data_IF_098776083859
#
_entry.id   IF_098776083859
#
_cell.length_a   1.000
_cell.length_b   1.000
_cell.length_c   1.000
_cell.angle_alpha   90.00
_cell.angle_beta   90.00
_cell.angle_gamma   90.00
#
_symmetry.space_group_name_H-M   'P 1'
#
loop_
_entity.id
_entity.type
_entity.pdbx_description
1 polymer ?
#
# COMPACT_ATOMS: atom_id res chain seq x y z
N UNK A 1 -15.64 -34.33 25.61
CA UNK A 1 -16.14 -32.94 24.57
C UNK A 1 -15.51 -32.27 24.35
N UNK A 2 -14.23 -32.42 23.36
CA UNK A 2 -12.98 -31.70 22.90
C UNK A 2 -13.39 -29.98 23.20
N UNK A 3 -12.48 -29.17 24.25
CA UNK A 3 -12.47 -28.25 24.17
C UNK A 3 -10.88 -27.59 23.59
N UNK A 4 -11.20 -27.13 22.46
CA UNK A 4 -9.65 -26.33 21.79
C UNK A 4 -8.59 -27.08 21.54
N UNK A 5 -8.56 -27.06 20.23
CA UNK A 5 -6.79 -27.20 20.19
C UNK A 5 -6.80 -26.88 18.92
N UNK A 6 -7.42 -26.23 18.41
CA UNK A 6 -6.81 -25.14 17.09
C UNK A 6 -6.49 -23.71 17.27
N UNK A 7 -5.36 -24.09 18.40
CA UNK A 7 -4.21 -22.76 18.24
C UNK A 7 -3.62 -23.18 16.77
N UNK A 8 -4.24 -22.67 16.09
CA UNK A 8 -3.34 -22.36 14.62
C UNK A 8 -2.48 -21.86 14.71
N UNK A 9 -0.84 -22.16 15.31
CA UNK A 9 0.59 -22.21 15.59
C UNK A 9 0.84 -21.13 14.02
N UNK A 10 1.19 -19.76 14.99
CA UNK A 10 1.35 -18.64 14.17
C UNK A 10 2.72 -18.96 13.49
N UNK A 11 3.16 -18.39 12.40
CA UNK A 11 4.40 -19.09 11.75
C UNK A 11 5.79 -17.65 12.82
N UNK A 12 6.60 -18.46 13.25
CA UNK A 12 7.74 -17.58 13.79
C UNK A 12 8.10 -16.84 12.71
N UNK A 13 8.13 -15.31 13.86
CA UNK A 13 8.66 -13.94 13.30
C UNK A 13 10.02 -14.47 11.61
N UNK A 14 10.59 -14.95 11.90
CA UNK A 14 12.05 -15.48 11.45
C UNK A 14 11.32 -15.75 10.29
N UNK A 15 10.52 -16.65 9.98
CA UNK A 15 9.79 -17.60 8.80
C UNK A 15 9.60 -16.21 8.05
N UNK A 16 8.95 -15.20 8.67
CA UNK A 16 8.22 -14.30 7.95
C UNK A 16 9.35 -13.19 7.31
N UNK A 17 10.04 -12.70 8.15
CA UNK A 17 11.41 -11.57 7.83
C UNK A 17 12.21 -12.77 6.66
N UNK A 18 11.94 -13.78 6.79
CA UNK A 18 13.16 -14.66 5.86
C UNK A 18 12.40 -14.60 3.99
N UNK A 19 11.14 -14.89 4.25
CA UNK A 19 9.90 -14.51 3.26
C UNK A 19 10.09 -13.14 2.51
N UNK A 20 9.96 -11.91 3.19
CA UNK A 20 10.23 -11.02 3.01
C UNK A 20 11.56 -10.72 2.31
N UNK A 21 12.91 -11.02 2.30
CA UNK A 21 14.32 -11.18 1.82
C UNK A 21 14.06 -11.82 0.55
N UNK A 22 12.99 -12.24 -0.18
CA UNK A 22 12.88 -13.26 -1.37
C UNK A 22 12.12 -11.96 -2.13
N UNK A 23 11.51 -11.33 -1.36
CA UNK A 23 11.11 -9.60 -2.12
C UNK A 23 12.13 -9.23 -3.57
N UNK A 24 13.41 -9.54 -3.21
CA UNK A 24 14.67 -9.07 -4.05
C UNK A 24 15.62 -10.60 -4.49
N UNK A 25 14.59 -10.93 -4.58
CA UNK A 25 15.43 -12.48 -5.97
C UNK A 25 15.36 -12.24 -6.88
N UNK A 26 16.30 -12.40 -7.79
CA UNK A 26 16.54 -12.44 -8.93
C UNK A 26 15.25 -13.26 -9.67
N UNK A 27 14.85 -14.24 -9.75
CA UNK A 27 13.89 -14.82 -10.21
C UNK A 27 12.08 -14.50 -9.66
N UNK A 28 11.83 -14.05 -10.76
CA UNK A 28 10.46 -13.33 -10.89
C UNK A 28 9.67 -14.40 -9.92
N UNK A 29 9.85 -15.86 -10.24
CA UNK A 29 8.74 -16.77 -9.93
C UNK A 29 8.50 -16.68 -8.45
N UNK A 30 10.14 -16.79 -7.84
CA UNK A 30 10.55 -16.79 -6.23
C UNK A 30 9.56 -15.45 -5.75
N UNK A 31 9.82 -14.48 -6.30
CA UNK A 31 9.08 -13.28 -5.82
C UNK A 31 7.48 -13.06 -6.12
N UNK A 32 6.96 -13.83 -6.81
CA UNK A 32 5.80 -14.20 -7.08
C UNK A 32 5.43 -14.97 -5.84
N UNK A 33 5.79 -15.91 -5.78
CA UNK A 33 5.51 -16.98 -4.85
C UNK A 33 5.22 -16.25 -3.11
N UNK A 34 6.36 -15.51 -2.89
CA UNK A 34 6.75 -15.21 -1.44
C UNK A 34 5.72 -13.71 -1.11
N UNK A 35 5.33 -12.96 -2.15
CA UNK A 35 4.18 -12.28 -1.94
C UNK A 35 2.89 -12.89 -1.94
N UNK A 36 2.79 -14.06 -2.40
CA UNK A 36 1.66 -15.04 -2.27
C UNK A 36 1.24 -15.42 -1.01
N UNK A 37 2.12 -16.08 -0.80
CA UNK A 37 2.49 -16.36 0.59
C UNK A 37 2.35 -15.64 2.07
N UNK A 38 2.85 -14.44 1.58
CA UNK A 38 2.27 -13.08 2.43
C UNK A 38 1.13 -12.83 2.55
N UNK A 39 0.32 -12.84 1.63
CA UNK A 39 -1.03 -12.41 0.91
C UNK A 39 -1.91 -13.53 1.52
N UNK A 40 -1.65 -14.67 1.67
CA UNK A 40 -2.38 -15.67 2.90
C UNK A 40 -1.92 -15.46 3.98
N UNK A 41 -0.69 -15.27 4.61
CA UNK A 41 -0.35 -15.13 5.91
C UNK A 41 -1.20 -13.92 6.43
N UNK A 42 -1.13 -12.84 5.43
CA UNK A 42 -2.19 -11.54 6.28
C UNK A 42 -3.53 -12.07 6.47
N UNK A 43 -4.33 -12.60 5.32
CA UNK A 43 -5.92 -12.99 5.26
C UNK A 43 -5.67 -13.80 6.59
N UNK A 44 -5.17 -14.99 6.72
CA UNK A 44 -5.13 -15.99 8.14
C UNK A 44 -5.15 -15.20 9.37
N UNK A 45 -3.92 -14.78 9.34
CA UNK A 45 -3.12 -14.33 11.19
C UNK A 45 -3.41 -12.80 11.39
N UNK A 46 -3.55 -12.02 10.56
CA UNK A 46 -3.43 -10.32 10.70
C UNK A 46 -5.20 -10.44 11.47
N UNK A 47 -5.32 -10.51 12.41
CA UNK A 47 -6.69 -10.75 12.86
C UNK A 47 -6.96 -9.18 14.04
N UNK A 48 -5.57 -8.78 14.44
CA UNK A 48 -6.43 -7.47 15.71
C UNK A 48 -4.89 -6.71 14.91
N UNK A 49 -5.28 -5.31 15.65
CA UNK A 49 -3.75 -4.32 15.22
C UNK A 49 -3.04 -4.53 15.56
N UNK A 50 -2.16 -5.21 16.80
CA UNK A 50 -0.80 -6.06 17.13
C UNK A 50 -0.03 -6.66 16.22
N UNK A 51 -1.12 -7.57 15.35
CA UNK A 51 -0.38 -8.50 14.29
C UNK A 51 0.25 -7.64 13.02
N UNK A 52 -0.97 -6.90 12.30
CA UNK A 52 -0.99 -5.81 11.52
C UNK A 52 -0.49 -4.72 11.50
N UNK A 53 0.40 -4.26 12.67
CA UNK A 53 1.54 -3.26 12.78
C UNK A 53 2.88 -4.42 12.95
N UNK A 54 2.93 -5.53 13.61
CA UNK A 54 4.34 -6.25 12.95
C UNK A 54 4.36 -6.31 11.99
N UNK A 55 3.48 -7.04 11.10
CA UNK A 55 3.66 -7.15 9.80
C UNK A 55 4.07 -5.94 8.96
N UNK A 56 3.08 -5.36 9.30
CA UNK A 56 3.73 -3.52 8.21
C UNK A 56 5.06 -3.26 8.74
N UNK A 57 5.43 -3.25 9.87
CA UNK A 57 6.81 -2.57 10.41
C UNK A 57 7.63 -3.57 8.95
N UNK A 58 7.70 -4.76 9.15
CA UNK A 58 8.84 -5.38 8.75
C UNK A 58 8.32 -6.05 6.75
N UNK A 59 7.06 -4.99 6.29
CA UNK A 59 7.00 -5.46 5.09
C UNK A 59 7.25 -3.53 4.81
N UNK A 60 7.08 -2.35 4.93
CA UNK A 60 7.44 -0.98 4.52
C UNK A 60 8.70 -1.16 4.02
N UNK A 61 9.48 -1.68 4.87
CA UNK A 61 11.31 -1.28 4.26
C UNK A 61 11.38 -2.31 2.75
N UNK A 62 10.86 -3.23 2.55
CA UNK A 62 11.10 -3.84 1.61
C UNK A 62 10.36 -3.32 0.50
N UNK A 63 8.56 -2.73 0.76
CA UNK A 63 8.00 -2.44 -0.55
C UNK A 63 8.82 -0.96 -0.69
N UNK A 64 9.12 -0.13 -0.04
CA UNK A 64 9.61 1.17 0.18
C UNK A 64 10.88 1.21 -1.07
N UNK A 65 11.45 0.12 -0.56
CA UNK A 65 12.92 0.08 -1.51
C UNK A 65 12.41 -0.54 -2.90
N UNK A 66 11.51 -1.08 -3.09
CA UNK A 66 11.07 -2.17 -4.23
C UNK A 66 10.17 -1.06 -5.27
N UNK A 67 9.67 -0.23 -4.75
CA UNK A 67 8.51 0.82 -5.15
C UNK A 67 8.87 1.63 -4.91
N UNK A 68 9.21 2.35 -4.04
CA UNK A 68 8.97 3.98 -3.15
C UNK A 68 10.42 4.33 -3.60
N UNK A 69 11.50 3.98 -4.31
CA UNK A 69 12.57 4.37 -4.87
C UNK A 69 12.75 5.72 -5.90
N UNK A 70 13.35 6.31 -6.29
CA UNK A 70 13.56 7.12 -7.66
C UNK A 70 13.32 6.24 -9.28
N UNK A 71 13.50 4.99 -9.03
CA UNK A 71 13.09 4.52 -9.94
C UNK A 71 12.39 3.16 -9.10
N UNK A 72 11.81 2.64 -9.90
CA UNK A 72 10.91 1.43 -9.60
C UNK A 72 11.83 -0.04 -10.15
N UNK A 73 12.13 -0.53 -9.06
CA UNK A 73 13.00 -1.92 -8.86
C UNK A 73 12.38 -3.24 -9.49
N UNK A 74 11.12 -2.71 -9.03
CA UNK A 74 10.59 -4.51 -9.78
C UNK A 74 9.77 -4.27 -11.82
N UNK A 75 10.86 -4.68 -11.96
CA UNK A 75 10.12 -4.68 -13.79
C UNK A 75 8.82 -5.57 -13.83
N UNK A 76 8.35 -6.35 -13.08
CA UNK A 76 7.30 -7.15 -13.52
C UNK A 76 6.09 -6.41 -13.06
N UNK A 77 4.75 -6.32 -13.95
CA UNK A 77 3.96 -4.90 -13.49
C UNK A 77 2.53 -6.35 -12.70
N UNK A 78 2.53 -7.59 -12.45
CA UNK A 78 1.83 -8.39 -12.12
C UNK A 78 2.66 -8.30 -10.77
N UNK A 79 4.09 -8.24 -9.93
CA UNK A 79 4.23 -8.12 -8.88
C UNK A 79 3.90 -7.08 -8.32
N UNK A 80 4.52 -6.10 -8.96
CA UNK A 80 3.94 -4.23 -8.63
C UNK A 80 2.46 -4.54 -8.18
N UNK A 81 1.41 -5.08 -9.14
CA UNK A 81 0.10 -5.30 -8.55
C UNK A 81 -0.44 -5.99 -7.54
N UNK A 82 0.44 -6.74 -7.28
CA UNK A 82 0.33 -7.74 -5.77
C UNK A 82 0.70 -6.76 -4.87
N UNK A 83 1.51 -6.52 -4.95
CA UNK A 83 2.62 -5.22 -3.93
C UNK A 83 1.42 -4.69 -3.30
N UNK A 84 1.26 -3.59 -4.56
CA UNK A 84 -0.05 -2.44 -3.82
C UNK A 84 -1.38 -3.12 -3.58
N UNK A 85 -1.92 -4.20 -4.16
CA UNK A 85 -2.91 -5.10 -3.15
C UNK A 85 -2.71 -5.83 -1.55
N UNK A 86 -1.34 -6.24 -1.62
CA UNK A 86 -1.37 -6.69 -0.08
C UNK A 86 -1.13 -5.10 0.68
N UNK A 87 -0.67 -4.26 0.14
CA UNK A 87 -1.00 -2.43 0.79
C UNK A 87 -2.06 -2.22 0.98
N UNK A 88 -2.72 -2.25 0.08
CA UNK A 88 -4.62 -2.29 -0.03
C UNK A 88 -5.21 -3.14 1.21
N UNK A 89 -4.84 -4.60 1.42
CA UNK A 89 -5.64 -5.32 2.58
C UNK A 89 -5.06 -5.02 3.84
N UNK A 90 -3.51 -4.59 3.70
CA UNK A 90 -3.22 -4.29 5.03
C UNK A 90 -3.89 -2.20 5.93
N UNK A 91 -4.15 -1.77 4.61
CA UNK A 91 -4.89 -0.57 5.00
C UNK A 91 -6.23 -0.45 5.44
N UNK A 92 -7.31 -1.80 4.77
CA UNK A 92 -8.17 -1.96 4.85
C UNK A 92 -8.66 -2.43 6.09
N UNK A 93 -7.48 -3.44 6.33
CA UNK A 93 -7.90 -3.96 7.83
C UNK A 93 -7.12 -3.44 8.93
N UNK A 94 -6.30 -2.31 8.86
CA UNK A 94 -6.10 -1.35 10.13
C UNK A 94 -7.12 -0.90 10.04
N UNK A 95 -7.71 -0.54 11.33
CA UNK A 95 -8.59 0.26 12.16
C UNK A 95 -7.99 1.87 12.46
N UNK A 96 -6.90 1.47 13.35
CA UNK A 96 -6.94 3.22 14.09
C UNK A 96 -5.26 3.62 13.28
N UNK A 97 -6.34 4.92 12.23
CA UNK A 97 -5.72 5.91 11.59
C UNK A 97 -4.23 6.21 12.11
N UNK A 98 -4.31 6.73 13.41
CA UNK A 98 -2.77 7.78 14.21
C UNK A 98 -1.97 6.34 14.09
N UNK A 99 -2.03 5.27 14.13
CA UNK A 99 -1.37 3.84 13.85
C UNK A 99 -0.95 4.07 12.78
N UNK A 100 -1.87 3.79 11.68
CA UNK A 100 -1.41 3.86 10.16
C UNK A 100 -0.32 5.16 10.03
N UNK A 101 -0.69 5.90 10.09
CA UNK A 101 -0.15 7.52 10.01
C UNK A 101 1.06 7.13 10.30
N UNK A 102 1.96 6.67 11.17
CA UNK A 102 3.11 6.53 11.65
C UNK A 102 3.96 5.83 10.39
N UNK A 103 3.47 5.70 9.30
CA UNK A 103 4.18 4.73 8.26
C UNK A 103 3.59 5.83 6.83
N UNK A 104 3.44 7.21 7.11
CA UNK A 104 2.67 7.73 6.20
C UNK A 104 3.73 8.23 5.33
N UNK A 105 4.82 8.47 5.79
CA UNK A 105 5.81 8.69 5.06
C UNK A 105 6.17 7.67 3.51
N UNK A 106 6.37 6.51 4.31
CA UNK A 106 6.93 5.31 3.43
C UNK A 106 5.19 4.83 2.46
N UNK A 107 3.93 5.13 2.52
CA UNK A 107 3.00 4.99 1.92
C UNK A 107 3.22 5.92 0.82
N UNK A 108 3.63 7.33 1.36
CA UNK A 108 3.79 8.13 0.53
C UNK A 108 4.67 7.98 -0.82
N UNK A 109 5.68 7.82 -0.20
CA UNK A 109 6.66 7.46 -1.48
C UNK A 109 7.15 6.04 -2.01
N UNK A 110 5.85 5.19 -2.19
CA UNK A 110 5.39 4.18 -2.97
C UNK A 110 4.51 4.88 -4.05
N UNK A 111 3.57 5.72 -3.73
CA UNK A 111 2.53 6.18 -3.59
C UNK A 111 2.39 6.85 -5.17
N UNK A 112 3.86 7.61 -5.05
CA UNK A 112 4.04 8.96 -5.33
C UNK A 112 4.65 8.34 -7.04
N UNK A 113 5.31 7.07 -6.90
CA UNK A 113 5.45 6.05 -8.11
C UNK A 113 4.59 5.09 -8.45
N UNK A 114 3.86 4.93 -8.09
CA UNK A 114 2.69 3.60 -8.72
C UNK A 114 1.26 4.40 -9.37
N UNK A 115 1.46 5.56 -8.48
CA UNK A 115 0.42 6.47 -9.28
C UNK A 115 0.07 6.96 -10.52
N UNK A 116 1.66 6.77 -11.13
CA UNK A 116 2.25 6.80 -12.62
C UNK A 116 2.67 5.78 -12.78
N UNK A 117 2.13 4.80 -12.91
CA UNK A 117 2.56 3.45 -12.78
C UNK A 117 1.95 3.32 -14.99
N UNK A 118 3.30 2.77 -15.79
CA UNK A 118 2.77 2.16 -16.68
C UNK A 118 1.97 1.44 -17.02
N UNK A 119 1.56 0.47 -15.77
CA UNK A 119 0.84 -0.58 -16.04
C UNK A 119 -0.56 -0.13 -15.61
N UNK A 120 -1.73 0.38 -16.40
CA UNK A 120 -2.88 0.72 -15.84
C UNK A 120 -3.56 0.42 -14.53
N UNK A 121 -3.49 -0.67 -14.40
CA UNK A 121 -4.12 -1.48 -12.98
C UNK A 121 -3.33 -1.30 -11.32
N UNK A 122 -2.30 -1.51 -11.55
CA UNK A 122 -1.46 -0.71 -10.73
C UNK A 122 -1.41 1.08 -10.24
N UNK A 123 -2.14 1.61 -11.25
CA UNK A 123 -2.34 3.22 -11.36
C UNK A 123 -3.59 3.14 -10.87
N UNK A 124 -4.57 2.50 -11.15
CA UNK A 124 -5.78 2.36 -10.40
C UNK A 124 -5.73 2.25 -9.43
N UNK A 125 -5.74 1.32 -8.54
CA UNK A 125 -5.80 0.77 -7.08
C UNK A 125 -4.89 1.49 -6.60
N UNK A 126 -3.59 2.56 -7.03
CA UNK A 126 -2.87 3.35 -6.39
C UNK A 126 -3.80 4.59 -6.16
N UNK A 127 -4.44 5.13 -6.79
CA UNK A 127 -5.38 6.33 -6.83
C UNK A 127 -6.60 5.98 -5.72
N UNK A 128 -6.67 4.42 -5.45
CA UNK A 128 -7.78 3.63 -4.81
C UNK A 128 -7.31 3.55 -3.38
N UNK A 129 -5.83 3.37 -3.15
CA UNK A 129 -5.55 3.59 -1.95
C UNK A 129 -5.37 4.59 -1.32
N UNK A 130 -4.51 5.78 -2.35
CA UNK A 130 -4.73 7.50 -1.87
C UNK A 130 -6.17 7.70 -1.20
N UNK A 131 -6.86 7.26 -1.45
CA UNK A 131 -8.54 7.84 -1.34
C UNK A 131 -8.53 6.99 0.11
N UNK A 132 -8.39 6.10 0.01
CA UNK A 132 -8.07 4.66 1.58
C UNK A 132 -7.62 5.44 2.67
N UNK A 133 -6.49 5.87 2.14
CA UNK A 133 -5.36 6.68 3.53
C UNK A 133 -5.64 8.03 3.72
N UNK A 134 -6.16 9.02 2.88
CA UNK A 134 -6.32 10.04 3.26
C UNK A 134 -7.91 10.03 3.78
N UNK A 135 -8.73 9.07 4.22
CA UNK A 135 -10.03 8.73 4.95
C UNK A 135 -9.54 8.45 6.37
N UNK A 136 -8.67 7.69 6.10
CA UNK A 136 -8.08 6.41 7.18
C UNK A 136 -6.88 7.81 8.56
N UNK A 137 -6.20 8.16 7.69
CA UNK A 137 -5.10 8.99 8.45
C UNK A 137 -5.56 10.70 8.18
N UNK A 138 -6.68 10.99 8.52
CA UNK A 138 -7.09 12.46 7.56
C UNK A 138 -6.60 14.02 8.30
N UNK A 139 -5.86 13.72 9.97
CA UNK A 139 -5.41 14.72 10.68
C UNK A 139 -3.63 14.91 9.96
N UNK A 140 -3.20 13.82 9.72
CA UNK A 140 -1.67 13.22 9.22
C UNK A 140 -1.57 13.70 7.76
N UNK A 141 -2.83 13.13 7.03
CA UNK A 141 -2.75 13.22 5.73
C UNK A 141 -2.15 14.48 4.67
N UNK A 142 -3.01 15.60 5.66
CA UNK A 142 -2.55 16.58 4.62
C UNK A 142 -1.60 17.42 4.65
N UNK A 143 -0.90 17.00 5.84
CA UNK A 143 0.83 17.28 6.24
C UNK A 143 1.87 17.07 4.80
N UNK A 144 1.42 15.86 4.23
CA UNK A 144 2.69 15.42 3.39
C UNK A 144 1.78 14.81 1.97
N UNK A 145 0.58 15.12 1.67
CA UNK A 145 -0.27 14.49 0.80
C UNK A 145 0.33 15.76 -1.00
N UNK A 146 0.80 17.10 -0.05
CA UNK A 146 0.52 17.17 -1.75
C UNK A 146 1.92 16.62 -2.80
N UNK A 147 2.75 16.10 -2.21
CA UNK A 147 3.60 15.14 -3.12
C UNK A 147 2.98 13.72 -3.87
N UNK A 148 1.39 13.96 -3.77
CA UNK A 148 0.82 12.74 -4.84
C UNK A 148 0.26 14.02 -5.53
N UNK A 149 -0.37 15.59 -5.71
CA UNK A 149 -1.10 15.71 -6.50
C UNK A 149 -0.39 16.16 -7.59
N UNK A 150 0.52 16.55 -7.91
CA UNK A 150 1.56 16.37 -9.18
C UNK A 150 1.17 14.68 -9.85
N UNK A 151 1.29 13.58 -9.56
CA UNK A 151 0.65 12.26 -9.86
C UNK A 151 -0.30 12.06 -10.32
N UNK A 152 -1.21 12.77 -9.54
CA UNK A 152 -2.63 12.22 -9.31
C UNK A 152 -2.75 13.32 -10.95
N UNK A 153 -3.18 14.50 -10.93
CA UNK A 153 -2.97 14.91 -12.13
C UNK A 153 -2.42 14.42 -13.23
N UNK A 154 -1.17 14.04 -13.15
CA UNK A 154 -1.07 13.55 -14.52
C UNK A 154 -1.83 12.26 -14.88
N UNK A 155 -2.32 11.40 -14.06
CA UNK A 155 -2.82 10.36 -13.93
C UNK A 155 -4.50 10.49 -14.22
N UNK A 156 -5.16 11.69 -14.21
CA UNK A 156 -6.42 12.13 -14.72
C UNK A 156 -6.22 12.11 -15.80
N UNK A 157 -4.70 12.60 -16.97
CA UNK A 157 -5.08 12.71 -17.80
C UNK A 157 -5.10 11.50 -18.94
N UNK A 158 -4.99 9.96 -17.90
CA UNK A 158 -4.89 8.75 -18.91
C UNK A 158 -6.28 8.01 -20.19
N UNK A 159 -5.47 7.72 -20.43
CA UNK A 159 -6.34 7.06 -21.80
C UNK A 159 -7.81 6.36 -21.44
N UNK A 160 -7.66 5.64 -20.24
CA UNK A 160 -8.79 4.53 -19.86
C UNK A 160 -9.33 5.30 -18.90
N UNK A 161 -10.87 5.42 -18.97
CA UNK A 161 -11.76 6.04 -18.56
C UNK A 161 -11.68 5.84 -16.81
N UNK A 162 -11.74 4.21 -16.39
CA UNK A 162 -11.50 3.36 -15.27
C UNK A 162 -10.67 4.88 -14.41
N UNK A 163 -9.56 4.44 -14.71
CA UNK A 163 -8.02 4.87 -14.06
C UNK A 163 -8.46 6.63 -13.68
N UNK A 164 -8.68 7.10 -14.72
CA UNK A 164 -9.43 8.79 -14.53
C UNK A 164 -10.32 8.89 -13.45
N UNK A 165 -11.32 8.09 -13.54
CA UNK A 165 -12.54 8.22 -12.19
C UNK A 165 -11.45 8.02 -10.93
N UNK A 166 -10.88 7.30 -10.89
CA UNK A 166 -9.85 6.58 -9.60
C UNK A 166 -9.06 8.00 -8.88
N UNK A 167 -8.57 8.51 -10.13
CA UNK A 167 -7.18 9.50 -9.82
C UNK A 167 -8.45 10.76 -9.25
N UNK A 168 -10.03 11.75 -10.03
CA UNK A 168 -10.67 12.27 -9.69
C UNK A 168 -11.42 11.99 -8.48
N UNK A 169 -11.08 10.64 -7.76
CA UNK A 169 -11.51 10.20 -6.57
C UNK A 169 -10.70 10.08 -5.54
N UNK A 170 -9.62 10.30 -6.30
CA UNK A 170 -8.15 10.25 -5.07
C UNK A 170 -8.15 11.63 -4.68
N UNK A 171 -8.42 12.72 -5.54
CA UNK A 171 -8.72 14.35 -5.69
C UNK A 171 -9.31 14.78 -4.80
N UNK A 172 -10.74 14.35 -5.30
CA UNK A 172 -11.76 15.06 -5.06
C UNK A 172 -12.47 14.61 -3.46
N UNK A 173 -12.51 13.38 -3.21
CA UNK A 173 -12.67 12.97 -2.04
C UNK A 173 -12.55 13.35 -0.79
N UNK A 174 -10.64 13.57 -0.76
CA UNK A 174 -10.67 15.07 0.59
C UNK A 174 -9.17 15.63 -0.28
N UNK A 175 -8.92 15.86 -1.20
CA UNK A 175 -8.03 16.73 -0.88
C UNK A 175 -8.73 18.11 -1.93
N UNK A 176 -9.99 18.44 -2.06
CA UNK A 176 -10.90 19.30 -2.16
C UNK A 176 -10.74 20.28 -0.39
N UNK A 177 -10.00 19.69 0.64
CA UNK A 177 -10.23 19.93 1.79
C UNK A 177 -8.98 20.81 1.69
N UNK A 178 -7.43 20.08 1.09
CA UNK A 178 -6.44 20.31 1.18
C UNK A 178 -6.02 21.72 0.49
N UNK A 179 -6.43 21.64 -0.71
CA UNK A 179 -6.73 23.04 -2.26
C UNK A 179 -8.01 24.04 -1.07
N UNK A 180 -8.87 23.52 -0.72
CA UNK A 180 -9.08 24.72 -0.07
C UNK A 180 -8.44 25.25 1.05
N UNK A 181 -7.24 24.66 1.96
CA UNK A 181 -6.35 25.29 2.99
C UNK A 181 -4.89 25.69 2.48
N UNK A 182 -4.98 24.96 1.29
CA UNK A 182 -3.40 25.81 0.38
C UNK A 182 -3.80 26.82 -0.60
N UNK A 183 -4.78 27.02 -0.74
CA UNK A 183 -5.39 28.29 -1.57
C UNK A 183 -6.08 29.13 -1.02
N UNK A 184 -6.45 28.88 0.62
CA UNK A 184 -6.65 30.22 1.38
C UNK A 184 -5.69 30.79 2.50
N UNK A 185 -4.96 30.59 1.97
CA UNK A 185 -4.02 31.17 3.01
C UNK A 185 -3.03 32.17 1.89
#
# INVERSE_FOLDING_TARGET
>A
NDHNNDNHLHPPSNIIESIIKIFSDPAEKNRDLSLTYISMYITKYCTNENTIEKILSSLMPAFVQRLGTNDIIEPSEEIRLKSISILSELCRLYSNGNKLALYLNEWISILKRTIIDPYPEVRKLSCELTSKLSFKCHEKFHLISENLIKPIIETMKHQHAKVRVEAINALGKRFGFVLFFVFNV
#
